data_IF_788072110006
#
_entry.id   IF_788072110006
#
_cell.length_a   1.000
_cell.length_b   1.000
_cell.length_c   1.000
_cell.angle_alpha   90.00
_cell.angle_beta   90.00
_cell.angle_gamma   90.00
#
_symmetry.space_group_name_H-M   'P 1'
#
loop_
_entity.id
_entity.type
_entity.pdbx_description
1 polymer ?
#
# COMPACT_ATOMS: atom_id res chain seq x y z
N UNK A 1 13.18 -48.05 -10.95
CA UNK A 1 11.84 -47.30 -10.29
C UNK A 1 12.11 -46.02 -11.53
N UNK A 2 10.83 -45.74 -12.29
CA UNK A 2 10.34 -44.69 -13.01
C UNK A 2 10.11 -43.45 -11.95
N UNK A 3 10.53 -42.36 -12.02
CA UNK A 3 10.02 -41.15 -11.32
C UNK A 3 9.05 -40.46 -12.09
N UNK A 4 7.86 -40.61 -11.75
CA UNK A 4 6.58 -40.42 -12.63
C UNK A 4 6.70 -38.45 -12.09
N UNK A 5 7.21 -37.92 -13.34
CA UNK A 5 6.95 -36.41 -13.42
C UNK A 5 5.62 -35.75 -13.62
N UNK A 6 5.48 -35.12 -12.48
CA UNK A 6 3.49 -34.67 -12.22
C UNK A 6 3.73 -33.39 -14.14
N UNK A 7 2.14 -33.93 -13.87
CA UNK A 7 2.06 -33.25 -15.46
C UNK A 7 2.03 -31.68 -15.34
N UNK A 8 2.35 -30.81 -16.11
CA UNK A 8 1.82 -29.96 -16.20
C UNK A 8 0.92 -29.10 -15.96
N UNK A 9 -0.28 -29.90 -16.07
CA UNK A 9 -1.65 -29.39 -15.28
C UNK A 9 -1.67 -29.45 -13.99
N UNK A 10 -1.25 -30.87 -13.35
CA UNK A 10 -0.76 -30.94 -11.79
C UNK A 10 0.12 -30.07 -11.08
N UNK A 11 1.24 -28.98 -11.76
CA UNK A 11 2.04 -28.45 -11.74
C UNK A 11 1.09 -27.20 -11.48
N UNK A 12 0.70 -26.93 -12.22
CA UNK A 12 -0.20 -25.50 -12.54
C UNK A 12 -1.34 -25.61 -11.27
N UNK A 13 -2.16 -26.80 -11.42
CA UNK A 13 -2.97 -27.21 -9.97
C UNK A 13 -2.45 -26.85 -8.56
N UNK A 14 -1.16 -27.36 -8.82
CA UNK A 14 -0.68 -26.77 -7.35
C UNK A 14 -0.02 -25.44 -7.20
N UNK A 15 0.05 -24.57 -8.04
CA UNK A 15 0.47 -22.93 -8.15
C UNK A 15 -0.39 -22.69 -7.51
N UNK A 16 -1.84 -23.05 -8.15
CA UNK A 16 -3.00 -22.10 -8.12
C UNK A 16 -3.42 -22.70 -6.55
N UNK A 17 -3.22 -23.98 -6.52
CA UNK A 17 -3.95 -24.51 -4.73
C UNK A 17 -2.87 -23.49 -3.99
N UNK A 18 -1.30 -23.39 -3.63
CA UNK A 18 -0.21 -22.27 -3.17
C UNK A 18 -0.60 -21.28 -3.18
N UNK A 19 -0.93 -20.57 -4.38
CA UNK A 19 -1.47 -19.13 -4.09
C UNK A 19 -3.27 -19.25 -3.69
N UNK A 20 -3.74 -20.06 -3.36
CA UNK A 20 -5.47 -20.46 -2.86
C UNK A 20 -4.85 -20.74 -1.48
N UNK A 21 -4.21 -21.03 -0.52
CA UNK A 21 -3.90 -21.50 0.49
C UNK A 21 -3.17 -20.25 1.25
N UNK A 22 -2.04 -19.31 0.45
CA UNK A 22 -1.90 -18.27 0.78
C UNK A 22 -3.04 -16.74 1.33
N UNK A 23 -4.42 -17.65 0.83
CA UNK A 23 -5.52 -16.55 1.74
C UNK A 23 -5.74 -16.83 3.14
N UNK A 24 -5.77 -18.31 3.39
CA UNK A 24 -6.19 -18.69 4.38
C UNK A 24 -5.09 -18.68 5.57
N UNK A 25 -4.73 -17.77 6.34
CA UNK A 25 -4.23 -16.80 7.01
C UNK A 25 -5.10 -16.89 8.61
N UNK A 26 -4.69 -17.63 9.15
CA UNK A 26 -5.74 -18.17 10.36
C UNK A 26 -4.48 -17.14 11.32
N UNK A 27 -4.95 -15.68 11.82
CA UNK A 27 -4.53 -14.99 12.82
C UNK A 27 -3.60 -15.88 13.45
N UNK A 28 -2.30 -15.87 13.39
CA UNK A 28 -1.71 -16.58 14.95
C UNK A 28 -1.77 -15.86 16.19
N UNK A 29 -2.40 -16.49 16.92
CA UNK A 29 -2.58 -15.39 17.91
C UNK A 29 -1.71 -15.82 19.40
N UNK A 30 -0.99 -15.55 18.88
CA UNK A 30 0.57 -14.80 19.42
C UNK A 30 0.99 -13.14 19.92
N UNK A 31 -0.43 -12.66 19.91
CA UNK A 31 -0.24 -11.38 20.26
C UNK A 31 -0.53 -11.22 21.40
N UNK A 32 0.53 -10.72 22.90
CA UNK A 32 0.64 -10.36 23.85
C UNK A 32 -1.19 -9.52 24.02
N UNK A 33 -1.95 -9.70 25.10
CA UNK A 33 -2.81 -9.00 25.07
C UNK A 33 -2.86 -7.61 25.40
N UNK A 34 -2.77 -6.79 24.49
CA UNK A 34 -2.54 -5.27 25.13
C UNK A 34 -4.14 -4.93 24.78
N UNK A 35 -4.10 -3.57 25.85
CA UNK A 35 -5.40 -2.73 26.49
C UNK A 35 -5.84 -1.67 24.87
N UNK A 36 -6.44 -2.07 24.30
CA UNK A 36 -7.03 -1.06 23.19
C UNK A 36 -7.18 -0.07 23.60
N UNK A 37 -8.16 0.51 25.01
CA UNK A 37 -8.22 1.57 25.82
C UNK A 37 -6.54 2.29 26.30
N UNK A 38 -5.35 1.65 26.29
CA UNK A 38 -3.93 2.28 26.55
C UNK A 38 -3.42 3.03 25.48
N UNK A 39 -3.66 2.66 24.22
CA UNK A 39 -2.70 3.37 22.87
C UNK A 39 -3.38 4.54 22.69
N UNK A 40 -2.86 5.74 23.27
CA UNK A 40 -3.19 6.69 22.85
C UNK A 40 -2.33 7.35 21.14
N UNK A 41 -3.01 7.25 19.85
CA UNK A 41 -2.79 7.21 18.92
C UNK A 41 -2.36 8.83 18.62
N UNK A 42 -1.76 8.91 17.44
CA UNK A 42 -1.56 10.48 16.92
C UNK A 42 -3.10 10.75 16.09
N UNK A 43 -3.99 11.70 15.99
CA UNK A 43 -5.09 11.96 15.41
C UNK A 43 -4.85 12.29 13.44
N UNK A 44 -4.96 11.57 12.49
CA UNK A 44 -4.36 12.55 11.70
C UNK A 44 -5.71 12.99 10.52
N UNK A 45 -5.80 14.12 9.96
CA UNK A 45 -6.53 14.73 9.33
C UNK A 45 -6.73 13.84 8.19
N UNK A 46 -7.35 13.49 7.17
CA UNK A 46 -8.00 12.78 6.10
C UNK A 46 -7.78 14.21 4.94
N UNK A 47 -7.21 13.94 3.45
CA UNK A 47 -7.11 14.69 2.45
C UNK A 47 -8.80 14.57 2.12
N UNK A 48 -9.35 15.27 1.29
CA UNK A 48 -9.51 15.41 0.30
C UNK A 48 -9.61 15.07 -0.69
N UNK A 49 -10.61 14.36 -1.55
CA UNK A 49 -10.29 13.25 -2.83
C UNK A 49 -9.21 13.82 -3.73
N UNK A 50 -9.53 15.47 -4.00
CA UNK A 50 -8.37 15.88 -4.82
C UNK A 50 -7.20 15.84 -4.00
N UNK A 51 -7.02 15.99 -3.42
CA UNK A 51 -5.89 16.56 -2.40
C UNK A 51 -5.06 14.99 -2.47
N UNK A 52 -5.23 14.34 -2.45
CA UNK A 52 -4.89 12.65 -3.08
C UNK A 52 -4.07 12.68 -3.81
N UNK A 53 -4.63 12.59 -4.89
CA UNK A 53 -3.80 12.85 -5.92
C UNK A 53 -2.89 13.69 -6.45
N UNK A 54 -2.43 15.16 -5.76
CA UNK A 54 -1.55 15.73 -5.40
C UNK A 54 -0.80 15.17 -4.40
N UNK A 55 -1.08 14.85 -3.49
CA UNK A 55 -0.06 14.40 -2.34
C UNK A 55 0.86 12.77 -2.67
N UNK A 56 0.33 12.08 -3.81
CA UNK A 56 0.11 10.95 -4.23
C UNK A 56 1.34 11.29 -5.15
N UNK A 57 1.53 12.19 -5.76
CA UNK A 57 3.10 12.61 -7.06
C UNK A 57 3.91 12.96 -6.28
N UNK A 58 3.48 13.22 -4.75
CA UNK A 58 5.12 14.30 -4.27
C UNK A 58 5.37 13.16 -2.93
N UNK A 59 4.55 11.62 -2.98
CA UNK A 59 5.07 10.98 -1.69
C UNK A 59 6.40 10.79 -1.72
N UNK A 60 6.60 10.25 -3.22
CA UNK A 60 8.17 9.90 -3.15
C UNK A 60 9.02 10.74 -2.54
N UNK A 61 8.94 12.26 -2.67
CA UNK A 61 9.83 13.07 -2.71
C UNK A 61 9.81 13.96 -0.72
N UNK A 62 8.45 13.41 -0.40
CA UNK A 62 8.40 13.44 1.31
C UNK A 62 8.85 12.23 1.91
N UNK A 63 9.35 11.38 1.47
CA UNK A 63 9.67 10.06 1.96
C UNK A 63 11.33 10.30 1.77
N UNK A 64 11.22 10.84 0.72
CA UNK A 64 13.32 11.12 0.71
C UNK A 64 13.32 11.95 1.74
N UNK A 65 12.83 13.00 1.85
CA UNK A 65 13.26 13.94 2.65
C UNK A 65 13.14 13.72 4.31
N UNK A 66 12.13 13.17 4.80
CA UNK A 66 12.23 12.71 6.02
C UNK A 66 13.55 11.21 5.57
N UNK A 67 13.90 10.89 5.11
CA UNK A 67 15.06 9.68 5.00
C UNK A 67 16.27 10.62 5.62
N UNK A 68 16.04 11.83 5.44
CA UNK A 68 17.15 12.92 5.73
C UNK A 68 17.46 13.42 7.00
N UNK A 69 16.44 13.34 7.34
CA UNK A 69 15.97 14.08 8.66
C UNK A 69 16.35 13.65 9.86
N UNK A 70 17.39 14.57 10.60
CA UNK A 70 18.01 14.53 11.70
C UNK A 70 17.92 14.30 13.45
N UNK A 71 16.58 15.09 13.23
CA UNK A 71 15.48 15.39 14.23
C UNK A 71 14.32 14.63 14.08
N UNK A 72 14.65 13.15 15.01
CA UNK A 72 13.19 12.81 15.24
C UNK A 72 12.66 12.40 16.36
N UNK A 73 11.83 12.92 16.74
CA UNK A 73 11.08 12.75 18.03
C UNK A 73 9.67 11.56 17.72
N UNK A 74 8.96 11.54 18.62
CA UNK A 74 8.17 10.13 18.73
C UNK A 74 7.01 10.37 18.06
N UNK A 75 6.48 11.95 17.83
CA UNK A 75 5.57 12.03 16.76
C UNK A 75 6.00 12.00 15.19
N UNK A 76 7.29 12.31 14.94
CA UNK A 76 7.87 12.12 13.57
C UNK A 76 7.78 10.70 13.66
N UNK A 77 8.41 9.47 14.29
CA UNK A 77 8.78 8.28 13.90
C UNK A 77 7.08 7.53 13.87
N UNK A 78 6.23 7.91 14.83
CA UNK A 78 4.78 7.39 14.51
C UNK A 78 4.50 7.34 13.40
N UNK A 79 4.46 9.28 12.67
CA UNK A 79 3.95 9.16 11.53
C UNK A 79 4.24 8.50 10.17
N UNK A 80 5.61 8.37 10.05
CA UNK A 80 6.61 7.66 9.44
C UNK A 80 6.34 5.96 9.15
N UNK A 81 6.19 5.80 10.52
CA UNK A 81 6.23 3.83 10.68
C UNK A 81 4.44 3.68 10.12
N UNK A 82 3.77 4.22 10.90
CA UNK A 82 2.54 4.30 10.33
C UNK A 82 1.92 4.66 8.78
N UNK A 83 2.55 5.62 8.32
CA UNK A 83 2.37 5.81 6.62
C UNK A 83 3.18 4.78 6.22
N UNK A 84 4.54 3.95 6.46
CA UNK A 84 4.73 2.97 5.80
C UNK A 84 4.20 1.63 6.00
N UNK A 85 4.08 1.05 6.43
CA UNK A 85 3.16 0.52 7.26
C UNK A 85 1.43 0.33 6.45
N UNK A 86 0.97 1.63 6.60
CA UNK A 86 -0.33 1.65 5.61
C UNK A 86 -0.42 1.74 4.17
N UNK A 87 0.88 2.27 3.60
CA UNK A 87 1.08 2.01 2.28
C UNK A 87 1.52 0.34 1.98
N UNK A 88 2.27 -0.55 3.10
CA UNK A 88 2.37 -2.06 2.75
C UNK A 88 0.92 -2.75 2.54
N UNK A 89 0.23 -2.45 3.94
CA UNK A 89 -0.81 -2.73 3.38
C UNK A 89 -1.81 -2.57 2.43
N UNK A 90 -1.81 -1.26 2.24
CA UNK A 90 -2.60 -0.81 0.49
C UNK A 90 -2.02 -1.27 -0.71
N UNK A 91 -0.72 -2.31 -0.31
CA UNK A 91 -0.09 -3.03 -1.83
C UNK A 91 0.62 -1.90 -2.47
N UNK A 92 1.19 -0.94 -1.91
CA UNK A 92 2.39 0.05 -2.11
C UNK A 92 1.69 0.65 -3.21
N UNK A 93 0.38 0.99 -3.14
CA UNK A 93 -0.54 1.73 -3.88
C UNK A 93 -0.80 1.67 -5.22
N UNK A 94 0.00 0.02 -5.50
CA UNK A 94 -0.34 -0.67 -7.33
C UNK A 94 -1.39 -0.82 -7.62
N UNK A 95 -2.44 -1.09 -6.76
CA UNK A 95 -3.64 -1.57 -7.50
C UNK A 95 -4.34 -0.70 -8.53
N UNK A 96 -4.97 -0.91 -9.29
CA UNK A 96 -5.67 0.29 -10.48
C UNK A 96 -6.98 0.65 -9.77
N UNK A 97 -6.83 2.25 -9.99
CA UNK A 97 -8.05 2.83 -9.64
C UNK A 97 -8.12 3.20 -8.04
N UNK A 98 -7.35 2.58 -7.07
CA UNK A 98 -6.64 3.12 -5.81
C UNK A 98 -6.99 4.40 -5.78
N UNK A 99 -6.46 5.31 -6.51
CA UNK A 99 -6.99 6.35 -6.59
C UNK A 99 -8.12 7.63 -7.14
N UNK A 100 -8.17 7.19 -7.92
CA UNK A 100 -8.67 7.68 -9.46
C UNK A 100 -10.34 7.50 -9.10
N UNK A 101 -10.84 5.86 -8.73
CA UNK A 101 -12.20 5.37 -8.41
C UNK A 101 -12.39 5.71 -6.53
N UNK A 102 -13.58 6.07 -6.60
CA UNK A 102 -13.80 6.11 -5.01
C UNK A 102 -14.45 4.86 -4.54
N UNK A 103 -15.18 4.15 -5.22
CA UNK A 103 -15.85 2.98 -4.97
C UNK A 103 -14.83 1.58 -5.25
N UNK A 104 -13.69 2.07 -5.16
CA UNK A 104 -12.17 0.86 -5.38
C UNK A 104 -11.85 0.59 -4.05
N UNK A 105 -12.02 -0.68 -3.60
CA UNK A 105 -11.86 -1.45 -2.18
C UNK A 105 -10.27 -0.60 -1.82
N UNK A 106 -9.34 -0.32 -2.32
CA UNK A 106 -8.41 0.45 -1.25
C UNK A 106 -8.10 1.65 -1.42
N UNK A 107 -9.40 2.03 -1.70
CA UNK A 107 -9.21 3.62 -1.83
C UNK A 107 -9.48 4.65 0.22
N UNK A 108 -10.37 4.08 0.33
CA UNK A 108 -10.04 4.43 2.05
C UNK A 108 -8.54 4.32 2.90
N UNK A 109 -8.19 2.97 2.52
CA UNK A 109 -6.42 3.32 3.10
C UNK A 109 -5.17 3.10 2.16
N UNK A 110 -5.62 4.34 0.76
CA UNK A 110 -4.75 4.95 0.18
C UNK A 110 -5.28 7.08 0.61
N UNK A 111 -6.15 7.14 1.57
CA UNK A 111 -6.31 8.08 2.22
C UNK A 111 -5.40 7.97 3.53
N UNK A 112 -5.54 6.84 3.88
CA UNK A 112 -5.06 7.02 5.34
C UNK A 112 -3.48 6.91 4.58
N UNK A 113 -2.95 6.52 4.03
CA UNK A 113 -1.20 6.63 3.90
C UNK A 113 -0.82 7.66 3.47
N UNK A 114 -1.68 8.42 2.46
CA UNK A 114 -1.09 9.42 1.77
C UNK A 114 -1.59 11.36 2.93
N UNK A 115 -2.60 10.66 3.65
CA UNK A 115 -2.70 11.64 4.79
C UNK A 115 -1.96 11.61 5.91
N UNK A 116 -1.20 10.46 6.17
CA UNK A 116 -0.12 10.44 7.32
C UNK A 116 1.08 11.05 6.73
N UNK A 117 1.47 10.71 4.89
CA UNK A 117 2.82 11.41 4.32
C UNK A 117 2.32 12.95 4.29
N UNK A 118 1.15 13.25 4.24
CA UNK A 118 1.03 14.67 4.38
C UNK A 118 1.26 15.67 5.74
N UNK A 119 0.84 15.02 6.64
CA UNK A 119 1.00 15.30 8.05
C UNK A 119 2.47 14.94 8.43
N UNK A 120 3.37 13.87 7.88
CA UNK A 120 4.32 13.85 8.46
C UNK A 120 5.34 15.10 7.89
N UNK A 121 5.03 15.58 6.64
CA UNK A 121 5.44 17.06 6.19
C UNK A 121 5.21 18.01 6.73
N UNK A 122 3.56 17.52 7.32
CA UNK A 122 3.41 19.40 8.15
C UNK A 122 4.23 19.55 9.24
N UNK A 123 4.50 18.04 10.01
CA UNK A 123 5.88 17.96 10.93
C UNK A 123 6.88 18.34 10.79
N UNK A 124 7.54 18.13 9.61
CA UNK A 124 8.83 18.22 8.93
C UNK A 124 9.12 19.79 8.87
N UNK A 125 7.61 20.45 8.71
CA UNK A 125 7.64 21.84 8.69
C UNK A 125 7.95 22.58 9.63
N UNK A 126 7.82 21.88 10.46
CA UNK A 126 7.70 22.77 11.90
C UNK A 126 8.77 22.32 12.80
N UNK A 127 9.59 21.19 12.61
CA UNK A 127 10.58 20.46 13.63
C UNK A 127 11.67 20.68 12.52
N UNK A 128 11.79 20.12 11.43
CA UNK A 128 12.88 19.70 10.71
C UNK A 128 14.25 20.88 10.58
N UNK A 129 15.33 19.92 10.83
CA UNK A 129 16.85 20.72 10.50
C UNK A 129 16.62 21.84 9.26
N UNK A 130 16.19 21.33 8.34
CA UNK A 130 16.53 21.81 6.77
C UNK A 130 15.07 22.20 6.91
N UNK A 131 14.71 23.36 6.57
CA UNK A 131 13.68 24.09 6.67
C UNK A 131 13.48 24.50 5.56
N UNK A 132 14.46 24.72 4.48
CA UNK A 132 14.49 25.16 3.22
C UNK A 132 14.25 24.24 2.39
N UNK A 133 14.62 23.00 2.62
CA UNK A 133 13.72 21.77 1.10
C UNK A 133 13.00 21.44 2.07
N UNK A 134 12.13 21.59 2.92
CA UNK A 134 10.79 21.53 3.28
C UNK A 134 9.89 22.62 2.36
N UNK A 135 10.11 23.36 3.27
CA UNK A 135 9.12 24.79 2.54
C UNK A 135 8.90 24.61 1.10
N UNK A 136 10.54 24.74 0.16
CA UNK A 136 10.60 24.37 -1.07
C UNK A 136 9.73 23.21 -1.48
N UNK A 137 9.59 21.89 -0.79
CA UNK A 137 8.44 21.14 -1.18
C UNK A 137 7.26 21.39 -0.75
N UNK A 138 6.72 21.94 0.55
CA UNK A 138 5.20 22.52 0.19
C UNK A 138 4.98 23.36 -0.64
N UNK A 139 5.87 24.71 -1.02
CA UNK A 139 5.50 25.39 -2.27
C UNK A 139 5.05 24.66 -3.25
N UNK A 140 6.05 24.21 -3.82
CA UNK A 140 5.74 23.20 -5.26
C UNK A 140 4.07 22.36 -4.96
N UNK A 141 3.85 21.75 -3.68
CA UNK A 141 2.63 20.88 -3.19
C UNK A 141 1.29 22.24 -3.95
N UNK A 142 1.47 23.33 -2.37
CA UNK A 142 0.95 24.06 -2.67
C UNK A 142 -0.02 24.87 -3.97
N UNK A 143 1.23 24.98 -4.45
CA UNK A 143 1.14 25.50 -6.22
C UNK A 143 0.18 24.94 -6.75
N UNK A 144 0.80 23.51 -7.07
CA UNK A 144 -0.12 22.17 -7.10
C UNK A 144 -1.34 21.79 -7.18
N UNK A 145 -1.77 21.82 -6.32
CA UNK A 145 -3.25 21.69 -5.28
C UNK A 145 -3.64 23.20 -6.19
N UNK A 146 -3.61 24.52 -5.82
CA UNK A 146 -4.08 25.42 -5.88
C UNK A 146 -4.37 25.47 -7.82
N UNK A 147 -3.50 24.98 -8.65
CA UNK A 147 -3.87 24.98 -9.89
C UNK A 147 -4.44 23.88 -10.57
N UNK A 148 -4.73 23.00 -9.36
CA UNK A 148 -5.96 21.42 -9.59
C UNK A 148 -7.00 21.58 -9.08
N UNK A 149 -7.33 22.99 -8.41
CA UNK A 149 -8.81 22.90 -7.70
C UNK A 149 -8.69 21.58 -6.50
N UNK A 150 -7.73 21.58 -5.73
CA UNK A 150 -7.48 19.91 -5.24
C UNK A 150 -8.66 20.03 -3.95
N UNK A 151 -9.11 21.11 -3.39
CA UNK A 151 -9.70 21.41 -1.96
C UNK A 151 -11.01 20.99 -1.73
N UNK A 152 -11.80 20.90 -3.44
CA UNK A 152 -13.37 20.92 -3.46
C UNK A 152 -14.14 19.28 -3.75
N UNK A 153 -12.81 18.85 -4.12
CA UNK A 153 -12.99 17.14 -4.81
C UNK A 153 -12.66 16.40 -3.76
N UNK A 154 -14.29 15.88 -3.01
CA UNK A 154 -14.92 15.23 -2.13
C UNK A 154 -15.23 14.09 -2.50
N UNK A 155 -15.06 12.72 -1.21
CA UNK A 155 -15.48 11.49 -1.46
C UNK A 155 -15.94 11.83 0.20
N UNK A 156 -16.30 10.19 0.04
CA UNK A 156 -17.13 9.53 1.42
C UNK A 156 -16.10 9.66 2.67
N UNK A 157 -14.74 9.01 2.39
CA UNK A 157 -13.70 9.27 3.31
C UNK A 157 -12.81 10.66 3.70
N UNK A 158 -13.20 11.69 2.88
CA UNK A 158 -12.66 13.13 2.96
C UNK A 158 -12.99 13.47 4.33
N UNK A 159 -13.98 13.06 4.61
CA UNK A 159 -14.35 13.73 5.96
C UNK A 159 -13.96 12.66 7.73
N UNK A 160 -13.31 11.35 7.11
CA UNK A 160 -13.17 10.61 8.65
C UNK A 160 -11.72 11.19 8.87
N UNK A 161 -11.39 10.70 10.32
CA UNK A 161 -10.21 10.96 11.21
C UNK A 161 -9.16 9.45 10.62
N UNK A 162 -7.96 9.63 10.63
CA UNK A 162 -7.03 8.11 10.65
C UNK A 162 -6.00 8.26 12.40
N UNK A 163 -5.89 7.30 12.05
CA UNK A 163 -4.74 7.32 13.90
C UNK A 163 -3.96 6.26 14.14
N UNK A 164 -2.45 6.79 14.14
CA UNK A 164 -1.36 5.78 13.77
C UNK A 164 -1.52 4.29 14.84
N UNK A 165 -2.90 4.09 15.57
CA UNK A 165 -2.92 3.12 16.64
C UNK A 165 -3.89 2.28 15.94
N UNK A 166 -4.36 2.74 14.37
CA UNK A 166 -5.34 1.82 13.83
C UNK A 166 -4.88 1.41 12.02
N UNK A 167 -4.91 0.44 12.12
CA UNK A 167 -4.60 0.24 10.57
C UNK A 167 -5.96 -0.12 9.30
N UNK A 168 -5.90 1.02 8.39
CA UNK A 168 -6.97 0.65 7.57
C UNK A 168 -6.53 -0.15 6.26
N UNK A 169 -7.37 -1.37 6.55
CA UNK A 169 -7.13 -2.46 5.81
C UNK A 169 -8.23 -2.24 4.57
N UNK A 170 -7.70 -2.84 2.89
CA UNK A 170 -8.33 -2.77 1.97
C UNK A 170 -9.86 -3.84 2.30
N UNK A 171 -10.94 -3.41 1.49
CA UNK A 171 -11.79 -4.06 1.57
C UNK A 171 -11.96 -5.71 0.74
N UNK A 172 -11.30 -6.38 0.85
CA UNK A 172 -10.71 -7.63 0.02
C UNK A 172 -12.07 -8.16 -0.22
N UNK A 173 -13.41 -8.53 -0.18
CA UNK A 173 -14.85 -9.06 0.05
C UNK A 173 -15.47 -8.41 -1.50
N UNK A 174 -14.70 -7.31 -1.60
CA UNK A 174 -15.29 -6.35 -2.77
C UNK A 174 -14.82 -6.07 -3.88
N UNK A 175 -13.17 -7.09 -3.71
CA UNK A 175 -12.34 -6.96 -5.11
C UNK A 175 -13.19 -7.76 -6.23
N UNK A 176 -14.14 -8.95 -5.82
CA UNK A 176 -14.77 -9.38 -6.87
C UNK A 176 -15.74 -8.75 -7.45
N UNK A 177 -16.42 -7.35 -6.80
CA UNK A 177 -17.16 -6.93 -7.61
C UNK A 177 -17.02 -5.67 -8.37
N UNK A 178 -15.55 -5.27 -7.75
CA UNK A 178 -14.87 -3.97 -8.19
C UNK A 178 -14.11 -4.57 -9.81
N UNK A 179 -14.54 -4.11 -11.09
CA UNK A 179 -13.61 -4.88 -12.13
C UNK A 179 -12.65 -4.42 -12.31
N UNK A 180 -12.30 -3.42 -12.00
CA UNK A 180 -10.83 -3.22 -12.35
C UNK A 180 -9.91 -3.82 -10.92
N UNK A 181 -9.87 -3.95 -10.13
CA UNK A 181 -9.56 -4.60 -8.79
C UNK A 181 -9.27 -6.60 -9.16
N UNK A 182 -10.44 -6.59 -9.56
CA UNK A 182 -10.81 -8.13 -10.23
C UNK A 182 -9.47 -8.42 -11.70
N UNK A 183 -9.96 -7.28 -12.45
CA UNK A 183 -9.13 -7.56 -13.48
C UNK A 183 -7.27 -7.94 -13.13
N UNK A 184 -6.88 -6.92 -12.35
CA UNK A 184 -5.42 -6.53 -11.88
C UNK A 184 -5.07 -8.21 -11.42
N UNK A 185 -5.81 -8.31 -10.34
CA UNK A 185 -5.41 -9.50 -9.37
C UNK A 185 -5.35 -10.84 -10.86
N UNK A 186 -6.64 -10.93 -11.18
CA UNK A 186 -6.63 -11.84 -12.53
C UNK A 186 -5.57 -11.71 -13.09
N UNK A 187 -5.17 -10.92 -13.72
CA UNK A 187 -4.14 -10.61 -14.55
C UNK A 187 -2.75 -11.45 -13.95
N UNK A 188 -2.11 -10.68 -13.05
CA UNK A 188 -1.12 -11.01 -11.96
C UNK A 188 -1.30 -12.62 -11.41
N UNK A 189 -2.66 -12.83 -11.08
CA UNK A 189 -2.30 -14.90 -11.09
C UNK A 189 -2.28 -15.15 -12.71
N UNK A 190 -2.81 -14.98 -13.94
CA UNK A 190 -2.28 -15.24 -14.60
C UNK A 190 -0.88 -15.10 -15.17
N UNK A 191 -0.26 -14.38 -14.64
CA UNK A 191 0.86 -13.97 -15.22
C UNK A 191 2.00 -14.66 -14.55
N UNK A 192 1.41 -15.25 -13.29
CA UNK A 192 2.45 -15.55 -12.51
C UNK A 192 2.00 -17.58 -12.65
N UNK A 193 1.12 -17.82 -13.15
CA UNK A 193 0.92 -19.02 -13.63
C UNK A 193 1.62 -19.18 -14.52
N UNK A 194 1.76 -18.26 -15.66
CA UNK A 194 2.42 -18.64 -16.68
C UNK A 194 4.01 -18.59 -16.76
N UNK A 195 4.34 -17.77 -15.37
CA UNK A 195 6.27 -17.84 -15.67
C UNK A 195 6.69 -19.03 -14.68
N UNK A 196 5.94 -19.65 -13.90
CA UNK A 196 5.80 -20.96 -13.23
C UNK A 196 5.94 -22.69 -14.07
N UNK A 197 4.68 -21.89 -15.52
CA UNK A 197 5.25 -23.33 -16.14
C UNK A 197 6.63 -23.05 -17.46
N UNK A 198 6.31 -21.64 -17.59
CA UNK A 198 7.61 -21.81 -18.22
C UNK A 198 9.11 -22.06 -17.57
N UNK A 199 9.35 -21.39 -16.47
CA UNK A 199 10.36 -22.12 -15.68
C UNK A 199 10.60 -23.73 -15.09
N UNK A 200 9.36 -24.16 -15.53
CA UNK A 200 8.94 -25.85 -15.03
C UNK A 200 9.07 -26.10 -16.21
N UNK A 201 9.56 -25.91 -16.97
CA UNK A 201 9.88 -26.27 -18.67
C UNK A 201 11.02 -26.69 -18.89
N UNK A 202 11.83 -25.43 -18.59
CA UNK A 202 13.12 -25.34 -18.59
C UNK A 202 14.00 -26.41 -17.92
N UNK A 203 13.25 -27.07 -16.75
CA UNK A 203 13.92 -28.15 -15.71
C UNK A 203 13.96 -29.23 -16.14
N UNK A 204 13.61 -29.21 -17.41
CA UNK A 204 13.03 -30.94 -17.93
C UNK A 204 14.05 -31.32 -19.02
N UNK A 205 14.96 -32.21 -19.06
CA UNK A 205 15.68 -32.40 -20.44
C UNK A 205 16.63 -31.70 -20.87
N UNK A 206 17.87 -32.50 -21.25
CA UNK A 206 18.49 -34.06 -21.03
C UNK A 206 20.02 -33.58 -20.72
N UNK A 207 20.91 -34.90 -19.67
CA UNK A 207 22.18 -35.52 -20.14
C UNK A 207 21.94 -36.81 -20.27
N UNK A 208 22.10 -36.64 -21.89
CA UNK A 208 22.49 -38.64 -21.96
C UNK A 208 24.21 -38.52 -22.25
N UNK A 209 24.39 -39.62 -21.85
CA UNK A 209 25.74 -39.69 -21.88
C UNK A 209 25.96 -41.52 -21.20
N UNK A 210 26.48 -42.32 -22.59
CA UNK A 210 26.82 -43.63 -22.18
C UNK A 210 25.76 -44.97 -22.55
#
# INVERSE_FOLDING_TARGET
MQARHASPLARAALVLALAATGFASREAEAHRRFNPEEIKGIPIASLSHGQMAVIADYRSDIMKLAAQERQMDDTFVRLLNYGNIQYTYCLWGLVPGTLADEESPFNECAHAYLSAARELLSHMRETSANKEAVEDLVSRIDADMVRKESSFVLCQYSADTFDTASVVRPVWSDIPKHLPSLAAFSGLGLALAAAGMVLGKGRSRPDNHN
#
